data_IF_406801596542
#
_entry.id   IF_406801596542
#
_cell.length_a   1.000
_cell.length_b   1.000
_cell.length_c   1.000
_cell.angle_alpha   90.00
_cell.angle_beta   90.00
_cell.angle_gamma   90.00
#
_symmetry.space_group_name_H-M   'P 1'
#
loop_
_entity.id
_entity.type
_entity.pdbx_description
1 polymer ?
#
# COMPACT_ATOMS: atom_id res chain seq x y z
N UNK A 1 -13.24 -11.92 -1.47
CA UNK A 1 -12.67 -10.92 -2.12
C UNK A 1 -11.19 -10.54 -1.56
N UNK A 2 -10.74 -10.60 -2.36
CA UNK A 2 -9.11 -9.80 -2.69
C UNK A 2 -8.77 -8.98 -1.86
N UNK A 3 -8.09 -8.80 -0.70
CA UNK A 3 -8.04 -7.36 -0.57
C UNK A 3 -6.79 -6.82 -1.03
N UNK A 4 -7.33 -5.68 -1.50
CA UNK A 4 -6.61 -4.79 -2.31
C UNK A 4 -6.00 -3.32 -2.15
N UNK A 5 -5.65 -2.91 -0.71
CA UNK A 5 -5.70 -1.87 -0.30
C UNK A 5 -4.37 -1.36 -0.90
N UNK A 6 -3.22 -2.07 -0.93
CA UNK A 6 -1.96 -1.33 -1.58
C UNK A 6 -1.69 -1.45 -2.80
N UNK A 7 -2.88 -2.33 -3.13
CA UNK A 7 -3.16 -2.22 -5.17
C UNK A 7 -3.60 -0.54 -4.96
N UNK A 8 -4.55 -0.21 -4.47
CA UNK A 8 -5.68 0.74 -4.40
C UNK A 8 -4.32 1.91 -4.28
N UNK A 9 -3.96 2.08 -3.29
CA UNK A 9 -2.69 2.51 -3.12
C UNK A 9 -1.45 3.03 -4.58
N UNK A 10 -1.01 2.03 -5.28
CA UNK A 10 -0.56 1.81 -6.33
C UNK A 10 -1.12 2.77 -7.16
N UNK A 11 -2.66 2.56 -7.50
CA UNK A 11 -3.12 3.28 -8.41
C UNK A 11 -3.69 4.40 -8.54
N UNK A 12 -3.92 5.12 -6.94
CA UNK A 12 -3.93 6.41 -6.58
C UNK A 12 -2.91 7.42 -6.63
N UNK A 13 -1.76 6.69 -6.62
CA UNK A 13 -0.57 7.33 -6.81
C UNK A 13 0.21 7.07 -7.64
N UNK A 14 0.15 6.51 -8.93
CA UNK A 14 0.78 6.62 -9.73
C UNK A 14 2.10 5.85 -9.78
N UNK A 15 2.09 5.31 -8.31
CA UNK A 15 3.44 4.69 -8.14
C UNK A 15 3.91 3.43 -8.78
N UNK A 16 5.39 3.17 -8.74
CA UNK A 16 5.49 1.17 -9.20
C UNK A 16 5.57 0.95 -7.62
N UNK A 17 5.80 -0.22 -7.38
CA UNK A 17 5.69 -0.86 -6.38
C UNK A 17 7.41 -0.90 -5.46
N UNK A 18 8.11 -0.45 -6.27
CA UNK A 18 9.42 -0.24 -6.03
C UNK A 18 9.27 1.27 -5.29
N UNK A 19 8.51 2.28 -5.79
CA UNK A 19 9.12 3.66 -5.66
C UNK A 19 7.86 3.88 -4.15
N UNK A 20 6.80 2.88 -4.30
CA UNK A 20 6.02 2.72 -2.84
C UNK A 20 6.98 2.36 -1.81
N UNK A 21 7.36 0.94 -2.08
CA UNK A 21 8.08 0.46 -1.26
C UNK A 21 9.50 1.30 -0.23
N UNK A 22 10.16 2.34 -1.38
CA UNK A 22 11.24 3.16 -1.22
C UNK A 22 10.48 4.21 -0.25
N UNK A 23 9.04 4.85 -0.52
CA UNK A 23 8.29 6.03 0.18
C UNK A 23 8.06 5.24 1.52
N UNK A 24 7.54 4.50 1.79
CA UNK A 24 6.92 4.04 2.95
C UNK A 24 7.97 3.17 4.03
N UNK A 25 9.59 2.93 2.88
CA UNK A 25 10.59 2.33 4.17
C UNK A 25 10.48 0.91 4.02
N UNK A 26 9.70 0.44 2.90
CA UNK A 26 9.53 -1.32 2.97
C UNK A 26 10.49 -2.09 2.67
N UNK A 27 10.78 -3.28 2.31
CA UNK A 27 11.44 -4.06 1.00
C UNK A 27 9.74 -3.88 0.11
N UNK A 28 10.92 -4.15 -1.07
CA UNK A 28 9.67 -3.99 -2.78
C UNK A 28 9.59 -5.51 -2.46
N UNK A 29 9.65 -6.72 -1.94
CA UNK A 29 8.69 -7.88 -1.60
C UNK A 29 7.78 -8.12 -1.32
N UNK A 30 7.73 -6.89 -0.15
CA UNK A 30 6.70 -7.18 0.87
C UNK A 30 5.22 -6.64 0.00
N UNK A 31 5.76 -5.59 -0.77
CA UNK A 31 4.85 -4.65 -1.56
C UNK A 31 4.06 -5.74 -2.51
N UNK A 32 4.95 -6.61 -3.00
CA UNK A 32 4.53 -7.84 -4.04
C UNK A 32 3.55 -8.46 -3.13
N UNK A 33 3.74 -9.01 -1.93
CA UNK A 33 3.51 -9.72 -0.96
C UNK A 33 2.05 -9.11 -0.90
N UNK A 34 1.83 -8.08 -0.71
CA UNK A 34 0.85 -7.45 -0.11
C UNK A 34 -0.47 -7.25 -1.86
N UNK A 35 0.36 -6.70 -2.85
CA UNK A 35 -0.41 -6.62 -3.88
C UNK A 35 -0.84 -7.92 -4.07
N UNK A 36 -0.21 -9.27 -4.15
CA UNK A 36 -0.61 -10.85 -4.68
C UNK A 36 -1.53 -11.42 -3.57
N UNK A 37 -1.75 -10.81 -2.83
CA UNK A 37 -2.45 -11.12 -0.82
C UNK A 37 -2.27 -12.43 -0.56
N UNK A 38 -0.91 -12.40 -0.50
CA UNK A 38 0.09 -13.09 -0.03
C UNK A 38 -0.29 -12.74 1.64
N UNK A 39 -0.29 -11.78 2.35
CA UNK A 39 -0.29 -10.74 3.70
C UNK A 39 -1.38 -9.80 3.18
N UNK A 40 -2.22 -9.44 4.23
CA UNK A 40 -3.26 -8.61 4.34
C UNK A 40 -2.15 -7.42 5.08
N UNK A 41 -2.53 -6.65 4.70
CA UNK A 41 -1.72 -4.66 5.74
C UNK A 41 -2.68 -4.65 6.59
N UNK A 42 -1.74 -4.37 7.88
CA UNK A 42 -2.87 -4.63 9.09
C UNK A 42 -3.10 -2.46 8.74
N UNK A 43 -4.56 -2.33 9.44
CA UNK A 43 -5.09 -0.93 9.15
C UNK A 43 -4.52 -0.15 9.94
N UNK A 44 -3.63 -0.29 11.56
CA UNK A 44 -2.43 0.91 11.14
C UNK A 44 -1.47 1.08 10.10
N UNK A 45 -0.90 0.30 9.75
CA UNK A 45 0.37 0.19 9.18
C UNK A 45 -0.50 1.36 7.64
N UNK A 46 -1.52 0.66 7.18
CA UNK A 46 -2.37 1.26 6.21
C UNK A 46 -2.54 2.48 6.17
N UNK A 47 -3.02 3.43 7.18
CA UNK A 47 -2.66 4.72 7.82
C UNK A 47 -1.34 5.28 7.82
N UNK A 48 -0.63 4.45 8.51
CA UNK A 48 0.94 5.06 8.49
C UNK A 48 1.05 5.39 7.01
N UNK A 49 0.72 4.56 6.03
CA UNK A 49 1.35 4.81 4.55
C UNK A 49 0.22 5.94 3.78
N UNK A 50 -1.03 5.93 4.82
CA UNK A 50 -1.83 6.84 3.43
C UNK A 50 -1.01 8.37 4.07
N UNK A 51 -1.19 8.17 5.76
CA UNK A 51 -0.53 9.49 5.94
C UNK A 51 0.75 10.07 5.63
N UNK A 52 1.63 9.24 5.09
CA UNK A 52 2.97 9.47 4.22
C UNK A 52 2.79 9.62 2.73
N UNK A 53 1.81 9.04 2.32
CA UNK A 53 1.25 9.40 1.02
C UNK A 53 0.42 10.62 0.46
N UNK A 54 0.11 11.23 1.55
CA UNK A 54 -0.78 12.35 2.09
C UNK A 54 -2.18 12.00 1.03
N UNK A 55 -2.91 10.53 1.47
CA UNK A 55 -4.03 10.38 0.84
C UNK A 55 -5.14 9.68 1.61
N UNK A 56 -6.15 10.17 1.64
CA UNK A 56 -7.48 10.16 2.79
C UNK A 56 -7.72 8.58 2.77
N UNK A 57 -7.53 7.72 3.60
CA UNK A 57 -7.55 6.61 4.01
C UNK A 57 -9.30 6.09 3.75
N UNK A 58 -9.76 6.93 3.81
CA UNK A 58 -11.64 6.43 3.16
C UNK A 58 -11.50 6.19 1.33
N UNK A 59 -10.29 6.47 0.79
CA UNK A 59 -10.11 6.53 -0.81
C UNK A 59 -9.58 5.16 -1.13
N UNK A 60 -8.96 4.55 0.25
CA UNK A 60 -9.06 3.05 0.02
C UNK A 60 -9.16 1.70 0.99
N UNK A 61 -9.95 1.97 1.78
CA UNK A 61 -11.32 1.29 2.27
C UNK A 61 -12.16 1.08 1.96
#
# INVERSE_FOLDING_TARGET
>A
MINMEVQKLLTLTGLSQKELADKVGVPAPRISEYVNGKYRIRLDRLKEWCDILNIDIKKVI
#
